data_IF_823591387701
#
_entry.id   IF_823591387701
#
_cell.length_a   1.000
_cell.length_b   1.000
_cell.length_c   1.000
_cell.angle_alpha   90.00
_cell.angle_beta   90.00
_cell.angle_gamma   90.00
#
_symmetry.space_group_name_H-M   'P 1'
#
loop_
_entity.id
_entity.type
_entity.pdbx_description
1 polymer ?
#
# COMPACT_ATOMS: atom_id res chain seq x y z
N UNK A 1 59.45 -6.53 0.24
CA UNK A 1 58.32 -5.59 -0.20
C UNK A 1 57.10 -6.27 0.77
N UNK A 2 56.78 -5.16 1.86
CA UNK A 2 55.77 -5.36 2.83
C UNK A 2 54.52 -5.27 2.42
N UNK A 3 53.24 -5.61 2.77
CA UNK A 3 52.19 -5.61 3.30
C UNK A 3 51.50 -4.26 2.73
N UNK A 4 50.33 -4.96 1.02
CA UNK A 4 49.36 -4.28 0.62
C UNK A 4 48.44 -5.47 0.23
N UNK A 5 48.09 -6.59 1.05
CA UNK A 5 46.75 -7.35 1.10
C UNK A 5 45.59 -7.44 1.94
N UNK A 6 45.38 -6.12 3.13
CA UNK A 6 44.79 -6.10 4.51
C UNK A 6 43.37 -4.96 4.10
N UNK A 7 43.34 -4.46 2.62
CA UNK A 7 42.37 -3.36 2.93
C UNK A 7 41.12 -3.69 1.79
N UNK A 8 41.16 -4.83 1.33
CA UNK A 8 39.90 -5.10 0.12
C UNK A 8 39.10 -6.30 1.24
N UNK A 9 39.31 -7.09 2.01
CA UNK A 9 38.53 -7.69 2.23
C UNK A 9 37.87 -7.24 3.53
N UNK A 10 38.32 -6.13 4.07
CA UNK A 10 37.48 -4.94 4.87
C UNK A 10 36.72 -4.07 4.75
N UNK A 11 37.11 -3.62 3.39
CA UNK A 11 35.82 -3.22 2.40
C UNK A 11 34.59 -3.95 1.95
N UNK A 12 35.41 -5.49 1.75
CA UNK A 12 34.02 -6.01 1.86
C UNK A 12 33.28 -6.57 2.69
N UNK A 13 33.18 -6.23 3.98
CA UNK A 13 33.13 -6.88 4.96
C UNK A 13 32.39 -5.57 5.54
N UNK A 14 32.59 -4.17 4.97
CA UNK A 14 31.88 -3.14 5.33
C UNK A 14 30.94 -2.68 4.42
N UNK A 15 31.02 -3.50 2.96
CA UNK A 15 29.78 -3.50 1.87
C UNK A 15 28.59 -4.00 2.61
N UNK A 16 29.17 -5.43 3.29
CA UNK A 16 27.71 -6.45 3.95
C UNK A 16 27.34 -5.53 4.82
N UNK A 17 27.47 -5.04 5.54
CA UNK A 17 27.16 -4.35 6.98
C UNK A 17 26.00 -3.25 6.84
N UNK A 18 26.35 -2.87 5.47
CA UNK A 18 25.34 -1.58 4.80
C UNK A 18 23.77 -2.05 4.68
N UNK A 19 23.18 -3.42 4.66
CA UNK A 19 21.91 -3.70 4.36
C UNK A 19 21.21 -3.24 5.71
N UNK A 20 21.24 -1.80 5.99
CA UNK A 20 20.07 -1.09 7.05
C UNK A 20 18.35 -1.90 6.32
N UNK A 21 18.51 -2.73 6.77
CA UNK A 21 16.98 -3.40 5.99
C UNK A 21 15.85 -2.30 6.86
N UNK A 22 15.46 -1.01 5.82
CA UNK A 22 14.73 0.09 6.41
C UNK A 22 13.32 -0.89 6.29
N UNK A 23 12.10 -0.87 6.64
CA UNK A 23 10.87 -1.23 6.79
C UNK A 23 9.81 0.10 6.46
N UNK A 24 8.90 -0.59 5.67
CA UNK A 24 8.28 0.68 5.26
C UNK A 24 6.79 0.21 5.41
N UNK A 25 5.77 1.27 6.41
CA UNK A 25 4.83 0.65 7.16
C UNK A 25 3.66 2.22 6.54
N UNK A 26 2.68 1.14 5.87
CA UNK A 26 1.41 2.30 6.01
C UNK A 26 0.63 2.15 6.26
N UNK A 27 -0.35 2.96 7.24
CA UNK A 27 -1.68 2.39 7.77
C UNK A 27 -2.75 3.24 7.87
N UNK A 28 -3.64 2.84 7.36
CA UNK A 28 -5.45 3.49 7.32
C UNK A 28 -5.95 3.50 8.49
N UNK A 29 -6.36 4.36 8.89
CA UNK A 29 -6.85 4.85 10.24
C UNK A 29 -8.63 4.86 9.97
N UNK A 30 -8.74 6.16 9.75
CA UNK A 30 -10.68 6.88 9.21
C UNK A 30 -10.78 6.47 7.80
N UNK A 31 -9.64 6.46 6.93
CA UNK A 31 -9.87 6.64 5.39
C UNK A 31 -9.33 5.81 4.86
N UNK A 32 -9.65 4.51 3.69
CA UNK A 32 -9.01 3.68 2.85
C UNK A 32 -7.43 4.37 2.25
N UNK A 33 -6.26 3.80 2.26
CA UNK A 33 -5.26 3.70 1.80
C UNK A 33 -4.87 3.16 0.41
N UNK A 34 -3.94 3.70 -0.19
CA UNK A 34 -3.30 3.15 -1.58
C UNK A 34 -1.53 2.43 -1.20
N UNK A 35 -1.23 1.74 -1.88
CA UNK A 35 0.40 1.37 -1.86
C UNK A 35 0.52 1.22 -2.82
N UNK A 36 1.68 0.91 -3.65
CA UNK A 36 2.42 0.76 -5.09
C UNK A 36 3.81 0.32 -4.14
N UNK A 37 3.82 -1.21 -4.62
CA UNK A 37 4.74 -2.00 -4.25
C UNK A 37 6.01 -1.52 -5.16
N UNK A 38 7.42 -2.04 -5.09
CA UNK A 38 8.52 -1.71 -5.79
C UNK A 38 8.69 -2.96 -6.31
N UNK A 39 7.77 -3.69 -6.86
CA UNK A 39 8.07 -4.80 -7.81
C UNK A 39 6.66 -4.31 -8.71
N UNK A 40 5.93 -3.50 -8.56
CA UNK A 40 4.98 -2.96 -9.47
C UNK A 40 3.58 -3.44 -9.12
N UNK A 41 3.15 -4.35 -7.88
CA UNK A 41 2.21 -4.95 -7.24
C UNK A 41 1.24 -3.60 -6.39
N UNK A 42 0.22 -3.60 -6.45
CA UNK A 42 -0.23 -2.39 -5.68
C UNK A 42 -1.56 -3.27 -4.95
N UNK A 43 -1.81 -2.59 -3.56
CA UNK A 43 -2.83 -2.52 -2.78
C UNK A 43 -3.75 -1.68 -2.56
N UNK A 44 -4.92 -1.74 -1.82
CA UNK A 44 -6.15 -0.60 -1.19
C UNK A 44 -6.18 -1.37 -0.13
N UNK A 45 -6.04 -0.27 0.87
CA UNK A 45 -5.93 -0.76 2.25
C UNK A 45 -7.82 -0.09 3.05
N UNK A 46 -8.43 -1.01 3.67
CA UNK A 46 -9.75 -0.63 3.96
C UNK A 46 -9.05 0.32 4.87
N UNK A 47 -10.18 0.97 6.18
CA UNK A 47 -10.21 1.21 7.27
C UNK A 47 -10.06 0.56 8.44
N UNK A 48 -8.96 1.01 9.04
CA UNK A 48 -8.36 0.07 10.39
C UNK A 48 -7.18 -1.12 9.95
N UNK A 49 -6.65 -0.83 8.90
CA UNK A 49 -5.74 -1.74 8.21
C UNK A 49 -4.39 -1.24 7.60
N UNK A 50 -3.25 -1.94 8.02
CA UNK A 50 -2.55 -1.64 7.50
C UNK A 50 -1.25 -2.40 7.02
N UNK A 51 -0.02 -2.07 6.37
CA UNK A 51 0.87 -3.03 5.44
C UNK A 51 2.40 -2.79 6.00
N UNK A 52 3.59 -3.89 6.26
CA UNK A 52 4.52 -3.84 6.47
C UNK A 52 5.49 -4.40 5.57
N UNK A 53 6.50 -3.68 4.88
CA UNK A 53 7.30 -4.85 3.75
C UNK A 53 8.89 -3.98 4.07
N UNK A 54 9.71 -4.54 3.84
CA UNK A 54 11.03 -4.06 3.58
C UNK A 54 11.31 -3.20 2.28
N UNK A 55 11.61 -2.07 2.64
CA UNK A 55 11.76 -0.85 1.58
C UNK A 55 12.20 -1.40 -0.28
N UNK A 56 13.13 -2.67 0.50
CA UNK A 56 14.02 -3.21 -0.72
C UNK A 56 13.10 -4.24 -1.27
N UNK A 57 12.40 -4.78 -0.79
CA UNK A 57 10.90 -5.52 -1.37
C UNK A 57 11.73 -7.06 -1.79
N UNK A 58 13.18 -7.43 -1.62
CA UNK A 58 13.97 -8.39 -2.47
C UNK A 58 12.83 -10.23 -2.34
N UNK A 59 12.27 -10.15 -0.85
CA UNK A 59 11.61 -11.27 -0.63
C UNK A 59 9.76 -11.38 -1.16
N UNK A 60 9.45 -9.90 -1.31
CA UNK A 60 7.83 -9.55 -1.92
C UNK A 60 7.21 -10.00 -0.74
N UNK A 61 7.61 -9.97 0.77
CA UNK A 61 7.06 -10.15 2.02
C UNK A 61 6.13 -8.78 2.59
N UNK A 62 4.97 -9.50 2.92
CA UNK A 62 4.00 -8.11 3.68
C UNK A 62 3.72 -8.55 4.30
N UNK A 63 3.77 -8.43 6.29
CA UNK A 63 3.05 -8.02 6.89
C UNK A 63 1.85 -7.15 6.97
N UNK A 64 1.00 -7.66 7.42
CA UNK A 64 -1.12 -7.26 7.38
C UNK A 64 -2.04 -7.01 8.31
N UNK A 65 -2.32 -6.30 8.74
CA UNK A 65 -3.45 -6.18 9.69
C UNK A 65 -4.76 -5.61 9.28
N UNK A 66 -5.73 -6.22 9.49
CA UNK A 66 -6.98 -5.62 8.86
C UNK A 66 -7.64 -6.62 7.53
N UNK A 67 -8.16 -5.39 6.54
CA UNK A 67 -8.72 -6.01 5.27
C UNK A 67 -8.02 -4.94 4.13
N UNK A 68 -7.28 -5.72 3.19
CA UNK A 68 -6.86 -5.16 2.23
C UNK A 68 -6.68 -5.95 0.60
N UNK A 69 -6.87 -5.44 -0.07
CA UNK A 69 -6.76 -6.00 -1.28
C UNK A 69 -6.23 -5.62 -2.20
N UNK A 70 -5.36 -6.60 -2.84
CA UNK A 70 -3.83 -7.01 -3.58
C UNK A 70 -4.10 -7.17 -5.36
N UNK A 71 -3.56 -6.37 -6.17
CA UNK A 71 -3.30 -6.71 -7.31
C UNK A 71 -1.92 -7.10 -7.63
N UNK A 72 -1.48 -8.08 -7.59
CA UNK A 72 -0.16 -8.86 -7.41
C UNK A 72 0.39 -9.05 -8.89
N UNK A 73 1.85 -8.19 -9.59
CA UNK A 73 2.36 -8.43 -10.68
C UNK A 73 2.54 -9.65 -10.69
N UNK A 74 2.58 -10.42 -11.90
CA UNK A 74 3.00 -12.21 -12.21
C UNK A 74 4.83 -11.82 -11.91
N UNK A 75 5.28 -12.83 -11.62
CA UNK A 75 6.48 -12.99 -11.13
C UNK A 75 7.17 -14.84 -10.61
N UNK A 76 7.92 -14.52 -10.61
CA UNK A 76 9.08 -16.34 -10.56
C UNK A 76 9.12 -16.50 -8.96
N UNK A 77 9.06 -15.42 -8.14
CA UNK A 77 9.39 -14.82 -7.08
C UNK A 77 7.73 -15.39 -6.56
N UNK A 78 7.29 -15.52 -5.26
CA UNK A 78 6.24 -16.09 -4.54
C UNK A 78 6.10 -14.47 -3.75
N UNK A 79 5.02 -13.45 -3.91
CA UNK A 79 4.56 -12.77 -3.36
C UNK A 79 3.93 -13.18 -1.91
N UNK A 80 4.03 -12.61 -0.53
CA UNK A 80 3.62 -13.26 0.59
C UNK A 80 3.14 -12.57 1.53
N UNK A 81 1.78 -13.13 1.82
CA UNK A 81 1.02 -11.70 2.76
C UNK A 81 0.79 -12.70 3.96
N UNK A 82 1.83 -12.34 5.36
CA UNK A 82 1.53 -12.39 6.46
C UNK A 82 0.88 -11.56 7.13
N UNK A 83 -0.02 -12.65 8.09
CA UNK A 83 -0.96 -11.96 9.18
C UNK A 83 -1.04 -12.27 10.55
N UNK A 84 -1.58 -12.41 11.21
CA UNK A 84 -1.71 -13.39 12.61
C UNK A 84 -1.80 -14.34 12.55
N UNK A 85 -2.89 -14.70 11.53
CA UNK A 85 -3.64 -16.29 11.59
C UNK A 85 -3.34 -17.33 10.29
N UNK A 86 -2.23 -16.51 9.71
CA UNK A 86 -1.39 -17.88 8.69
C UNK A 86 -0.84 -16.59 7.39
N UNK A 87 -0.64 -17.20 6.61
CA UNK A 87 0.41 -17.30 5.05
C UNK A 87 -0.84 -17.11 4.36
N UNK A 88 -0.46 -16.22 3.32
CA UNK A 88 -1.20 -15.88 1.82
C UNK A 88 0.21 -15.84 0.82
N UNK A 89 -0.03 -17.18 0.07
CA UNK A 89 0.80 -17.04 -1.24
C UNK A 89 0.65 -16.70 -2.13
N UNK A 90 1.17 -16.33 -3.06
CA UNK A 90 0.75 -15.55 -4.56
C UNK A 90 1.67 -15.88 -5.71
N UNK A 91 1.40 -16.02 -6.94
CA UNK A 91 2.56 -15.50 -8.35
C UNK A 91 2.25 -14.05 -8.96
N UNK A 92 0.61 -14.19 -8.92
CA UNK A 92 0.54 -13.19 -9.44
C UNK A 92 -0.99 -13.05 -9.54
N UNK A 93 -1.82 -12.69 -8.79
CA UNK A 93 -3.51 -12.60 -8.48
C UNK A 93 -4.11 -11.51 -7.75
N UNK A 94 -5.20 -11.17 -8.05
CA UNK A 94 -6.34 -10.47 -7.61
C UNK A 94 -6.73 -11.43 -7.15
N UNK A 95 -6.56 -10.70 -5.42
CA UNK A 95 -7.73 -11.01 -4.40
C UNK A 95 -7.44 -10.26 -3.07
N UNK A 96 -8.64 -10.56 -2.14
CA UNK A 96 -8.80 -10.39 -0.98
C UNK A 96 -8.25 -10.77 0.37
N UNK A 97 -7.94 -10.20 1.45
CA UNK A 97 -7.36 -10.75 2.37
C UNK A 97 -8.06 -9.81 3.71
N UNK A 98 -9.05 -10.75 4.57
CA UNK A 98 -9.41 -9.93 5.73
C UNK A 98 -8.99 -10.57 6.97
N UNK A 99 -8.20 -10.07 7.92
CA UNK A 99 -7.42 -11.44 9.21
C UNK A 99 -7.99 -10.47 10.56
N UNK A 100 -8.05 -11.05 11.07
CA UNK A 100 -8.46 -10.97 12.58
C UNK A 100 -7.19 -11.56 13.26
N UNK A 101 -7.53 -11.65 14.76
CA UNK A 101 -6.80 -12.95 15.54
C UNK A 101 -7.03 -13.79 15.07
N UNK A 102 -8.23 -14.18 15.09
CA UNK A 102 -9.07 -15.59 15.34
C UNK A 102 -9.73 -16.01 13.86
N UNK A 103 -9.48 -15.13 12.56
CA UNK A 103 -9.87 -15.44 11.59
C UNK A 103 -9.27 -14.63 10.56
N UNK A 104 -9.29 -15.70 9.39
CA UNK A 104 -8.27 -15.41 7.87
C UNK A 104 -9.28 -15.33 7.20
N UNK A 105 -10.08 -15.04 6.19
CA UNK A 105 -10.46 -14.70 4.98
C UNK A 105 -9.61 -14.49 4.18
N UNK A 106 -9.57 -15.39 2.82
CA UNK A 106 -9.17 -14.62 1.41
C UNK A 106 -10.00 -14.93 0.45
N UNK A 107 -10.33 -14.13 -0.43
CA UNK A 107 -11.26 -14.11 -1.79
C UNK A 107 -10.19 -13.48 -2.87
N UNK A 108 -11.13 -14.78 -3.70
CA UNK A 108 -9.72 -14.54 -4.85
C UNK A 108 -10.73 -14.51 -6.32
N UNK A 109 -10.41 -12.92 -7.00
CA UNK A 109 -11.02 -12.58 -7.67
C UNK A 109 -10.21 -13.12 -9.43
N UNK A 110 -9.03 -12.93 -9.34
CA UNK A 110 -8.14 -13.92 -10.93
C UNK A 110 -6.64 -14.28 -9.80
N UNK A 111 -6.47 -15.73 -10.82
CA UNK A 111 -5.25 -16.25 -10.47
C UNK A 111 -5.55 -17.04 -9.34
N UNK A 112 -4.38 -17.82 -8.22
CA UNK A 112 -4.64 -18.63 -7.44
C UNK A 112 -4.16 -18.30 -6.49
N UNK A 113 -4.76 -18.83 -5.18
CA UNK A 113 -3.64 -18.55 -3.78
C UNK A 113 -3.24 -20.01 -3.23
N UNK A 114 -2.28 -19.44 -2.74
CA UNK A 114 -2.16 -21.02 -1.80
C UNK A 114 -2.16 -20.31 -0.15
N UNK A 115 -3.14 -20.79 0.48
CA UNK A 115 -3.63 -20.53 2.10
C UNK A 115 -2.82 -21.83 3.02
N UNK A 116 -1.95 -20.72 4.26
CA UNK A 116 -1.43 -21.74 4.75
C UNK A 116 -1.50 -21.11 6.30
N UNK A 117 -2.01 -21.93 6.89
CA UNK A 117 -2.57 -22.34 8.52
C UNK A 117 -1.58 -22.89 9.10
N UNK A 118 -0.84 -23.06 9.78
CA UNK A 118 0.23 -23.77 10.93
C UNK A 118 0.58 -24.85 10.07
N UNK A 119 -0.51 -26.30 10.08
CA UNK A 119 -0.35 -27.72 9.00
C UNK A 119 -1.31 -27.67 8.17
N UNK A 120 -2.47 -27.00 7.97
CA UNK A 120 -3.55 -26.74 6.80
C UNK A 120 -2.96 -26.07 5.62
N UNK A 121 -3.08 -26.61 4.43
CA UNK A 121 -2.74 -26.41 3.31
C UNK A 121 -3.82 -26.19 2.30
N UNK A 122 -4.06 -24.89 1.47
CA UNK A 122 -5.30 -25.29 0.79
C UNK A 122 -4.95 -24.64 -0.34
N UNK A 123 -5.21 -25.23 -1.55
CA UNK A 123 -5.26 -24.11 -2.96
C UNK A 123 -6.89 -23.49 -3.04
N UNK A 124 -7.08 -21.82 -3.23
CA UNK A 124 -8.06 -20.67 -3.77
C UNK A 124 -7.94 -20.67 -4.78
N UNK A 125 -9.02 -20.98 -5.41
CA UNK A 125 -9.04 -20.81 -7.03
C UNK A 125 -9.76 -19.59 -7.14
N UNK A 126 -9.90 -18.79 -8.51
CA UNK A 126 -10.43 -17.91 -8.83
C UNK A 126 -12.18 -18.26 -8.85
N UNK A 127 -12.74 -16.88 -8.11
CA UNK A 127 -14.26 -16.79 -7.80
C UNK A 127 -14.40 -17.90 -5.97
N UNK A 128 -13.38 -18.25 -5.76
CA UNK A 128 -13.76 -18.84 -4.41
C UNK A 128 -13.06 -18.12 -3.11
N UNK A 129 -13.75 -18.35 -2.21
CA UNK A 129 -13.28 -17.31 -0.97
C UNK A 129 -12.43 -18.78 0.14
N UNK A 130 -11.89 -18.68 0.75
CA UNK A 130 -11.15 -19.72 2.27
C UNK A 130 -11.38 -18.55 3.36
N UNK A 131 -12.22 -19.20 4.17
CA UNK A 131 -11.97 -18.97 5.64
C UNK A 131 -12.05 -19.83 6.63
N UNK A 132 -10.88 -19.30 7.60
CA UNK A 132 -10.47 -19.91 8.42
C UNK A 132 -10.85 -19.19 9.57
N UNK A 133 -11.04 -20.37 10.85
CA UNK A 133 -11.55 -19.75 12.73
C UNK A 133 -10.99 -20.67 13.33
N UNK A 134 -10.32 -20.01 14.22
CA UNK A 134 -9.35 -20.52 15.36
C UNK A 134 -10.57 -21.59 15.90
N UNK A 135 -11.72 -21.51 16.56
CA UNK A 135 -12.60 -22.46 16.91
C UNK A 135 -13.13 -23.71 16.22
N UNK A 136 -13.11 -23.77 15.07
CA UNK A 136 -12.89 -24.79 14.35
C UNK A 136 -11.64 -25.48 13.70
N UNK A 137 -10.70 -24.66 13.89
CA UNK A 137 -9.66 -25.27 12.96
C UNK A 137 -9.46 -25.95 11.91
N UNK A 138 -10.53 -25.44 10.67
CA UNK A 138 -10.34 -25.85 9.58
C UNK A 138 -10.83 -24.78 8.60
N UNK A 139 -10.70 -25.33 7.46
CA UNK A 139 -10.43 -24.35 6.29
C UNK A 139 -11.84 -24.58 5.59
N UNK A 140 -12.37 -23.61 5.46
CA UNK A 140 -13.85 -23.84 5.08
C UNK A 140 -13.66 -22.79 3.46
N UNK A 141 -13.94 -23.73 2.35
CA UNK A 141 -13.87 -23.26 1.41
C UNK A 141 -15.59 -22.85 0.42
N UNK A 142 -15.87 -22.07 -0.19
CA UNK A 142 -16.72 -21.55 -0.42
C UNK A 142 -16.81 -20.68 -2.01
N UNK A 143 -18.05 -20.58 -2.38
CA UNK A 143 -17.67 -19.07 -3.88
C UNK A 143 -17.60 -17.81 -3.46
N UNK A 144 -17.28 -17.07 -3.58
CA UNK A 144 -16.82 -15.79 -3.58
C UNK A 144 -17.55 -14.72 -3.25
N UNK A 145 -18.01 -13.89 -2.93
CA UNK A 145 -18.74 -12.99 -2.42
C UNK A 145 -18.58 -11.46 -3.16
N UNK A 146 -16.84 -11.16 -3.34
CA UNK A 146 -16.28 -10.27 -3.84
C UNK A 146 -17.02 -8.83 -3.36
N UNK A 147 -17.13 -8.95 -1.84
CA UNK A 147 -17.83 -7.89 -0.93
C UNK A 147 -16.39 -6.43 -1.14
N UNK A 148 -15.47 -6.57 -1.40
CA UNK A 148 -14.22 -6.07 -1.08
C UNK A 148 -14.44 -4.65 -2.57
N UNK A 149 -15.13 -5.29 -3.10
CA UNK A 149 -15.82 -4.04 -4.94
C UNK A 149 -16.04 -3.11 -4.34
N UNK A 150 -17.35 -3.41 -3.47
CA UNK A 150 -18.51 -2.25 -2.95
C UNK A 150 -16.96 -0.81 -1.85
N UNK A 151 -16.61 -1.07 -1.21
CA UNK A 151 -15.98 -0.32 -0.68
C UNK A 151 -14.57 0.51 -1.47
N UNK A 152 -14.28 -0.48 -2.33
CA UNK A 152 -13.13 -0.32 -3.15
C UNK A 152 -13.46 0.83 -4.17
N UNK A 153 -14.91 0.77 -5.15
CA UNK A 153 -15.99 1.75 -5.64
C UNK A 153 -15.82 3.32 -5.00
N UNK A 154 -16.34 2.65 -3.98
CA UNK A 154 -16.55 3.86 -2.72
C UNK A 154 -15.58 5.03 -2.49
N UNK A 155 -14.28 4.20 -2.51
CA UNK A 155 -12.97 5.11 -2.25
C UNK A 155 -12.65 5.70 -4.15
N UNK A 156 -12.83 4.86 -5.27
CA UNK A 156 -12.64 5.90 -6.13
C UNK A 156 -13.36 6.86 -6.19
N UNK A 157 -14.92 7.16 -6.14
CA UNK A 157 -15.60 7.99 -6.01
C UNK A 157 -15.27 9.07 -5.30
N UNK A 158 -14.74 8.92 -3.69
CA UNK A 158 -13.86 9.85 -2.93
C UNK A 158 -12.71 10.44 -3.59
N UNK A 159 -12.03 9.79 -4.30
CA UNK A 159 -11.02 10.24 -4.81
C UNK A 159 -11.04 11.28 -6.10
N UNK A 160 -12.13 10.67 -6.63
CA UNK A 160 -12.70 11.35 -8.00
C UNK A 160 -13.29 13.17 -7.29
N UNK A 161 -13.81 12.75 -6.58
CA UNK A 161 -14.52 13.96 -5.40
C UNK A 161 -13.60 15.02 -5.34
N UNK A 162 -12.01 14.74 -4.61
CA UNK A 162 -11.27 15.32 -4.44
C UNK A 162 -10.73 15.81 -4.93
N UNK A 163 -10.44 14.79 -6.23
CA UNK A 163 -9.70 15.80 -7.48
C UNK A 163 -10.11 16.95 -8.03
N UNK A 164 -11.97 16.67 -8.03
CA UNK A 164 -12.61 18.21 -8.37
C UNK A 164 -12.58 19.03 -7.36
N UNK A 165 -12.61 19.09 -6.28
CA UNK A 165 -12.49 20.08 -5.25
C UNK A 165 -11.23 20.78 -4.90
N UNK A 166 -9.96 20.62 -5.45
CA UNK A 166 -8.68 20.69 -5.54
C UNK A 166 -8.29 21.46 -6.53
N UNK A 167 -9.31 21.01 -8.00
CA UNK A 167 -9.22 21.49 -9.30
C UNK A 167 -10.23 23.06 -9.21
N UNK A 168 -11.32 22.76 -7.87
CA UNK A 168 -11.74 24.33 -8.02
C UNK A 168 -11.68 25.18 -7.24
N UNK A 169 -10.45 24.62 -6.05
CA UNK A 169 -9.83 25.54 -4.94
C UNK A 169 -8.57 26.28 -5.78
N UNK A 170 -7.70 25.54 -6.48
CA UNK A 170 -6.46 26.18 -7.60
C UNK A 170 -6.94 27.13 -7.96
N UNK A 171 -8.24 27.14 -8.70
CA UNK A 171 -8.41 28.32 -9.80
C UNK A 171 -8.87 29.14 -8.76
N UNK A 172 -9.74 29.21 -7.56
CA UNK A 172 -10.14 30.09 -6.89
C UNK A 172 -8.86 30.84 -6.13
N UNK A 173 -8.07 30.38 -5.43
CA UNK A 173 -6.42 30.68 -5.39
C UNK A 173 -5.67 31.64 -6.59
N UNK A 174 -5.72 30.96 -7.85
CA UNK A 174 -5.36 31.87 -8.93
C UNK A 174 -6.16 33.02 -8.95
N UNK A 175 -7.25 33.15 -8.91
CA UNK A 175 -8.13 34.14 -8.92
C UNK A 175 -7.58 35.38 -7.82
N UNK A 176 -7.38 34.80 -6.70
CA UNK A 176 -7.34 35.68 -5.33
C UNK A 176 -6.15 36.89 -5.62
N UNK A 177 -5.01 35.81 -5.80
CA UNK A 177 -3.60 35.83 -6.08
C UNK A 177 -4.41 37.23 -6.84
N UNK A 178 -4.36 37.10 -7.99
CA UNK A 178 -4.63 37.91 -9.40
C UNK A 178 -4.99 39.48 -8.80
N UNK A 179 -6.48 39.22 -8.29
CA UNK A 179 -6.57 40.43 -7.83
C UNK A 179 -6.11 41.38 -6.33
N UNK A 180 -5.02 40.58 -5.53
CA UNK A 180 -4.23 40.94 -4.36
C UNK A 180 -3.01 41.35 -5.49
N UNK A 181 -2.57 40.85 -6.16
CA UNK A 181 -1.55 41.32 -7.26
C UNK A 181 -2.00 42.82 -7.94
N UNK A 182 -3.14 43.10 -8.25
CA UNK A 182 -3.37 44.17 -8.70
C UNK A 182 -4.22 45.39 -7.77
N UNK A 183 -4.46 45.17 -5.98
CA UNK A 183 -4.64 45.97 -5.47
C UNK A 183 -3.30 46.20 -5.11
N UNK A 184 -2.16 45.61 -4.63
CA UNK A 184 -1.05 45.56 -4.41
C UNK A 184 -0.37 46.71 -5.23
N UNK A 185 -0.66 46.56 -6.46
CA UNK A 185 0.13 47.21 -7.59
C UNK A 185 -0.31 48.87 -7.71
N UNK A 186 -2.06 49.30 -7.60
CA UNK A 186 -2.97 50.50 -7.17
C UNK A 186 -1.72 50.98 -6.26
N UNK A 187 -2.22 50.39 -4.87
CA UNK A 187 -1.63 50.90 -3.42
C UNK A 187 0.00 51.64 -3.82
N UNK A 188 1.16 50.70 -4.62
CA UNK A 188 2.19 51.04 -4.48
C UNK A 188 2.23 52.74 -5.37
N UNK A 189 1.36 52.85 -6.60
CA UNK A 189 1.10 53.68 -7.55
C UNK A 189 1.10 55.01 -6.14
N UNK A 190 -0.07 54.71 -5.71
CA UNK A 190 -0.55 56.09 -4.92
C UNK A 190 0.37 56.89 -3.30
N UNK A 191 1.01 55.39 -3.32
CA UNK A 191 1.97 55.72 -2.47
C UNK A 191 3.53 56.66 -2.82
N UNK A 192 3.56 56.22 -3.91
CA UNK A 192 4.69 56.97 -4.83
C UNK A 192 3.86 58.14 -5.14
N UNK A 193 2.92 58.33 -5.82
CA UNK A 193 2.39 60.09 -5.56
C UNK A 193 2.69 60.62 -4.44
N UNK A 194 2.55 60.43 -3.34
CA UNK A 194 2.00 61.45 -2.06
C UNK A 194 4.05 61.22 -1.60
N UNK A 195 4.54 60.80 -2.02
CA UNK A 195 6.24 60.66 -1.52
C UNK A 195 6.63 61.59 -2.84
N UNK A 196 6.21 61.64 -3.97
CA UNK A 196 7.20 63.35 -4.61
C UNK A 196 6.18 64.59 -5.14
N UNK A 197 4.92 64.89 -3.99
CA UNK A 197 4.58 65.81 -3.75
C UNK A 197 5.17 66.75 -2.42
#
# INVERSE_FOLDING_TARGET
MKIMKSNLFFLFMLAIFLSSCSKVKVSAKDSYETVNFPDGSFAYLNKNSSVEYDKNFTNRIIKQKGEVFYEVTKGNNRFIVETESGEVKVLGTKFNVKSTRNELEVEVESGLVELKVDKLVNEVKNGQKAVFKETEKNIKIAKAELKHKQWINDLEKDFKKLGKEIVKDSKQLKKESKKTGKKIKKDFKKLKKKTTS
#
